data_IF_064996869878
#
_entry.id   IF_064996869878
#
_cell.length_a   1.000
_cell.length_b   1.000
_cell.length_c   1.000
_cell.angle_alpha   90.00
_cell.angle_beta   90.00
_cell.angle_gamma   90.00
#
_symmetry.space_group_name_H-M   'P 1'
#
loop_
_entity.id
_entity.type
_entity.pdbx_description
1 polymer ?
#
# COMPACT_ATOMS: atom_id res chain seq x y z
N UNK A 1 11.94 7.42 6.97
CA UNK A 1 11.27 7.53 6.24
C UNK A 1 11.66 6.22 4.76
N UNK A 2 13.33 6.42 4.12
CA UNK A 2 13.99 5.62 3.37
C UNK A 2 13.10 4.14 3.72
N UNK A 3 13.76 3.78 5.18
CA UNK A 3 13.33 2.06 5.59
C UNK A 3 11.55 1.62 5.30
N UNK A 4 11.15 3.00 5.49
CA UNK A 4 9.16 2.23 5.44
C UNK A 4 9.32 2.29 3.70
N UNK A 5 9.86 3.24 3.10
CA UNK A 5 9.76 3.09 1.66
C UNK A 5 10.57 1.61 1.01
N UNK A 6 11.52 1.02 1.30
CA UNK A 6 11.98 -0.15 1.24
C UNK A 6 11.34 -0.94 1.81
N UNK A 7 10.53 -1.17 2.81
CA UNK A 7 9.90 -2.04 3.19
C UNK A 7 8.25 -2.13 2.37
N UNK A 8 7.96 -0.92 1.83
CA UNK A 8 6.75 -0.93 1.16
C UNK A 8 7.04 -1.52 -0.28
N UNK A 9 8.44 -1.30 -1.07
CA UNK A 9 8.79 -2.00 -2.52
C UNK A 9 9.04 -3.56 -2.03
N UNK A 10 9.51 -3.81 -1.16
CA UNK A 10 9.27 -5.52 -0.61
C UNK A 10 7.99 -6.22 -0.34
N UNK A 11 6.88 -5.37 0.40
CA UNK A 11 5.37 -5.88 0.37
C UNK A 11 4.86 -5.74 -1.37
N UNK A 12 5.36 -4.52 -2.28
CA UNK A 12 5.23 -4.97 -3.29
C UNK A 12 5.10 -5.70 -4.19
N UNK A 13 6.87 -6.27 -3.73
CA UNK A 13 6.92 -7.30 -4.72
C UNK A 13 6.45 -8.95 -4.20
N UNK A 14 6.52 -8.92 -3.15
CA UNK A 14 5.20 -9.86 -1.84
C UNK A 14 4.28 -10.33 -3.03
N UNK A 15 3.61 -9.10 -2.92
CA UNK A 15 2.07 -8.94 -3.52
C UNK A 15 2.21 -9.55 -4.73
N UNK A 16 3.48 -9.15 -5.88
CA UNK A 16 2.68 -9.79 -7.05
C UNK A 16 3.33 -11.07 -7.20
N UNK A 17 4.02 -11.46 -6.64
CA UNK A 17 4.53 -12.81 -6.35
C UNK A 17 3.17 -13.53 -6.09
N UNK A 18 2.59 -13.33 -5.04
CA UNK A 18 1.25 -13.70 -4.20
C UNK A 18 -0.04 -13.77 -5.01
N UNK A 19 -0.04 -12.50 -6.21
CA UNK A 19 -0.92 -12.69 -6.88
C UNK A 19 -0.25 -13.44 -8.05
N UNK A 20 0.58 -13.66 -8.49
CA UNK A 20 0.78 -14.41 -9.54
C UNK A 20 1.11 -15.71 -9.16
N UNK A 21 1.41 -16.06 -8.09
CA UNK A 21 0.96 -17.86 -7.52
C UNK A 21 -0.72 -18.26 -7.70
N UNK A 22 -1.47 -17.38 -7.04
CA UNK A 22 -2.80 -17.19 -7.09
C UNK A 22 -3.61 -17.38 -8.66
N UNK A 23 -2.68 -16.78 -9.68
CA UNK A 23 -3.56 -16.75 -10.91
C UNK A 23 -3.51 -17.73 -11.70
N UNK A 24 -2.44 -18.30 -11.35
CA UNK A 24 -1.85 -19.94 -11.67
C UNK A 24 -2.44 -20.98 -11.19
N UNK A 25 -3.00 -20.83 -10.17
CA UNK A 25 -3.44 -21.78 -9.25
C UNK A 25 -5.16 -21.58 -10.14
N UNK A 26 -5.41 -20.41 -10.22
CA UNK A 26 -6.81 -20.72 -10.54
C UNK A 26 -7.37 -20.53 -12.10
N UNK A 27 -6.34 -20.16 -12.84
CA UNK A 27 -6.73 -20.29 -13.94
C UNK A 27 -7.09 -18.91 -15.02
N UNK A 28 -8.77 -18.86 -14.34
CA UNK A 28 -9.34 -17.54 -14.31
C UNK A 28 -9.49 -17.07 -13.17
N UNK A 29 -9.44 -15.37 -12.84
CA UNK A 29 -9.78 -14.20 -12.02
C UNK A 29 -11.09 -14.62 -11.55
N UNK A 30 -11.87 -15.34 -12.05
CA UNK A 30 -13.44 -15.32 -12.18
C UNK A 30 -13.85 -16.17 -12.12
N UNK A 31 -13.32 -17.26 -11.34
CA UNK A 31 -13.81 -18.57 -10.97
C UNK A 31 -13.21 -19.11 -9.54
N UNK A 32 -12.54 -17.78 -8.58
CA UNK A 32 -12.39 -18.07 -6.88
C UNK A 32 -14.41 -18.10 -7.03
N UNK A 33 -14.43 -19.34 -6.61
CA UNK A 33 -15.81 -19.18 -5.70
C UNK A 33 -16.18 -18.59 -4.68
N UNK A 34 -17.56 -17.66 -5.04
CA UNK A 34 -17.68 -16.66 -3.96
C UNK A 34 -17.76 -17.08 -2.80
N UNK A 35 -17.02 -18.48 -1.97
CA UNK A 35 -17.01 -18.92 -0.77
C UNK A 35 -15.46 -18.49 -0.49
N UNK A 36 -14.68 -19.03 -1.11
CA UNK A 36 -13.76 -18.53 -0.92
C UNK A 36 -12.86 -17.37 -0.73
N UNK A 37 -13.12 -16.77 0.74
CA UNK A 37 -12.62 -15.60 2.16
C UNK A 37 -11.14 -15.53 1.35
N UNK A 38 -10.75 -16.72 1.54
CA UNK A 38 -8.71 -16.28 0.98
C UNK A 38 -8.58 -15.43 -0.12
N UNK A 39 -9.50 -15.93 -1.09
CA UNK A 39 -9.24 -15.75 -2.63
C UNK A 39 -9.71 -14.18 -2.42
N UNK A 40 -10.94 -13.09 -2.27
CA UNK A 40 -10.99 -11.98 -1.79
C UNK A 40 -10.13 -11.33 -1.29
N UNK A 41 -9.42 -12.00 -0.47
CA UNK A 41 -8.55 -11.42 1.11
C UNK A 41 -7.05 -11.38 -0.02
N UNK A 42 -7.13 -12.15 -0.97
CA UNK A 42 -5.75 -11.95 -1.51
C UNK A 42 -5.54 -10.57 -2.58
N UNK A 43 -6.85 -10.47 -3.00
CA UNK A 43 -6.78 -9.50 -4.21
C UNK A 43 -6.83 -7.92 -3.49
N UNK A 44 -7.26 -8.16 -2.24
CA UNK A 44 -7.68 -7.03 -1.53
C UNK A 44 -6.27 -6.80 -0.73
N UNK A 45 -5.66 -7.48 -0.31
CA UNK A 45 -4.46 -7.49 0.11
C UNK A 45 -3.39 -6.72 -1.04
N UNK A 46 -3.44 -7.39 -2.27
CA UNK A 46 -2.57 -7.14 -3.36
C UNK A 46 -3.16 -5.91 -3.73
N UNK A 47 -4.14 -5.01 -3.64
CA UNK A 47 -4.55 -3.66 -3.65
C UNK A 47 -3.93 -2.91 -2.73
N UNK A 48 -4.17 -3.36 -1.58
CA UNK A 48 -3.23 -2.70 -0.21
C UNK A 48 -1.86 -2.36 -0.88
N UNK A 49 -0.85 -3.24 -1.03
CA UNK A 49 0.38 -3.19 -1.19
C UNK A 49 0.90 -2.75 -2.35
N UNK A 50 -0.04 -2.04 -3.12
CA UNK A 50 0.38 -1.25 -4.25
C UNK A 50 -0.11 0.25 -4.35
N UNK A 51 -1.57 0.20 -3.62
CA UNK A 51 -1.55 1.58 -2.79
C UNK A 51 -0.84 2.04 -1.87
N UNK A 52 0.04 1.36 -0.64
CA UNK A 52 0.47 1.97 -0.12
C UNK A 52 2.04 2.11 -0.49
N UNK A 53 2.51 1.08 -1.93
CA UNK A 53 4.01 1.75 -2.18
C UNK A 53 3.51 2.73 -3.18
N UNK A 54 2.54 3.49 -3.70
CA UNK A 54 2.49 4.85 -4.11
C UNK A 54 2.55 6.17 -2.91
N UNK A 55 1.78 5.33 -2.25
CA UNK A 55 1.32 6.48 -1.43
C UNK A 55 2.73 6.94 -0.42
N UNK A 56 3.94 5.65 -0.29
CA UNK A 56 5.17 6.22 0.39
C UNK A 56 5.79 6.96 -0.62
N UNK A 57 5.97 6.70 -1.80
CA UNK A 57 6.74 7.30 -2.98
C UNK A 57 6.56 9.17 -3.04
N UNK A 58 5.11 8.98 -2.14
CA UNK A 58 4.52 10.56 -2.51
C UNK A 58 5.14 11.12 -1.26
N UNK A 59 4.85 10.24 -0.23
CA UNK A 59 5.47 10.84 1.11
C UNK A 59 6.87 10.90 1.22
N UNK A 60 7.89 10.27 0.51
CA UNK A 60 9.30 10.74 0.19
C UNK A 60 9.26 11.73 -0.90
N UNK A 61 8.50 11.59 -1.70
CA UNK A 61 8.91 13.51 -2.87
C UNK A 61 8.32 14.54 -1.88
N UNK A 62 7.08 14.68 -1.14
CA UNK A 62 6.90 15.45 -0.29
C UNK A 62 7.75 15.91 0.63
N UNK A 63 8.55 14.65 1.36
CA UNK A 63 9.63 14.80 2.71
C UNK A 63 10.80 15.67 1.59
N UNK A 64 11.19 15.58 0.48
CA UNK A 64 12.42 16.20 -0.24
C UNK A 64 12.14 17.56 -0.71
N UNK A 65 10.86 17.89 -0.49
CA UNK A 65 10.15 19.47 -1.51
C UNK A 65 10.15 20.33 -0.21
N UNK A 66 9.70 19.33 1.14
CA UNK A 66 9.70 20.00 2.25
C UNK A 66 10.98 20.49 2.98
N UNK A 67 12.45 19.71 2.79
CA UNK A 67 13.07 19.58 3.02
C UNK A 67 14.01 20.62 2.70
N UNK A 68 13.74 21.00 1.36
CA UNK A 68 14.25 22.10 0.14
C UNK A 68 13.63 23.38 0.56
N UNK A 69 12.20 23.53 0.68
CA UNK A 69 11.35 24.35 0.46
C UNK A 69 11.46 25.35 2.01
N UNK A 70 11.72 24.46 2.83
CA UNK A 70 11.09 24.90 4.12
C UNK A 70 12.32 24.25 5.01
N UNK A 71 13.55 25.24 5.19
CA UNK A 71 15.00 24.44 5.90
C UNK A 71 14.83 24.33 7.41
N UNK A 72 13.23 24.55 7.75
CA UNK A 72 13.35 25.00 9.80
C UNK A 72 11.44 24.19 10.08
N UNK A 73 11.93 22.86 10.30
CA UNK A 73 11.29 22.31 10.21
C UNK A 73 11.01 20.79 11.42
N UNK A 74 9.89 21.22 12.64
CA UNK A 74 10.06 20.35 13.88
C UNK A 74 9.80 18.96 13.29
N UNK A 75 10.99 18.02 13.58
CA UNK A 75 11.21 16.80 13.08
C UNK A 75 10.31 15.72 13.68
N UNK A 76 9.38 15.79 14.52
CA UNK A 76 9.08 14.62 15.70
C UNK A 76 8.06 14.99 15.09
N UNK A 77 7.04 15.80 15.03
CA UNK A 77 5.55 15.71 15.09
C UNK A 77 5.03 15.77 13.85
N UNK A 78 5.81 16.10 12.50
CA UNK A 78 5.60 15.59 11.11
C UNK A 78 5.76 14.56 10.64
N UNK A 79 6.92 14.10 11.35
CA UNK A 79 7.41 12.35 10.86
C UNK A 79 6.04 11.57 11.39
N UNK A 80 5.45 11.61 12.31
CA UNK A 80 4.52 11.12 12.83
C UNK A 80 3.16 11.25 11.80
N UNK A 81 2.84 12.40 11.63
CA UNK A 81 2.07 12.55 10.12
C UNK A 81 1.78 12.16 8.72
N UNK A 82 3.17 11.94 8.31
CA UNK A 82 3.84 11.46 7.29
C UNK A 82 3.53 9.71 7.24
N UNK A 83 4.22 9.14 8.50
CA UNK A 83 3.97 7.69 8.31
C UNK A 83 2.47 7.41 8.65
N UNK A 84 1.66 8.38 8.93
CA UNK A 84 0.04 7.80 9.23
C UNK A 84 -0.63 8.38 7.97
N UNK A 85 0.07 9.15 6.97
CA UNK A 85 0.11 9.52 5.77
C UNK A 85 -0.23 8.12 4.87
N UNK A 86 1.37 7.64 4.87
CA UNK A 86 1.59 6.45 4.30
C UNK A 86 1.08 5.11 4.54
N UNK A 87 0.55 5.22 5.58
CA UNK A 87 0.02 3.80 5.83
C UNK A 87 -1.54 4.26 6.38
N UNK A 88 -1.94 4.70 6.45
CA UNK A 88 -3.65 5.22 6.41
C UNK A 88 -4.49 5.39 5.35
N UNK A 89 -3.75 6.14 4.16
CA UNK A 89 -3.90 6.68 3.13
C UNK A 89 -4.41 5.46 2.17
N UNK A 90 -3.54 4.23 2.21
CA UNK A 90 -4.28 2.97 1.60
C UNK A 90 -5.13 2.16 2.24
N UNK A 91 -5.34 2.40 3.38
CA UNK A 91 -6.46 1.84 3.97
C UNK A 91 -7.48 2.53 4.19
N UNK A 92 -8.04 3.79 4.00
CA UNK A 92 -9.26 4.33 3.71
C UNK A 92 -10.08 3.54 2.54
N UNK A 93 -8.89 4.07 1.47
CA UNK A 93 -9.42 3.37 -0.09
C UNK A 93 -9.35 1.91 -0.19
N UNK A 94 -8.96 1.49 0.74
CA UNK A 94 -9.27 -0.49 0.64
C UNK A 94 -10.63 -0.31 1.24
N UNK A 95 -11.16 0.10 2.81
CA UNK A 95 -11.58 0.39 3.47
C UNK A 95 -13.14 0.23 3.14
N UNK A 96 -12.67 1.37 2.32
CA UNK A 96 -14.21 2.19 1.36
C UNK A 96 -14.75 1.28 0.37
N UNK A 97 -13.29 0.91 -0.62
CA UNK A 97 -13.74 -0.50 -1.39
C UNK A 97 -14.22 -1.55 -1.02
N UNK A 98 -13.90 -2.06 -0.28
CA UNK A 98 -14.34 -3.72 0.18
C UNK A 98 -15.92 -3.30 0.95
N UNK A 99 -16.31 -2.08 1.04
CA UNK A 99 -17.94 -1.87 1.86
C UNK A 99 -18.31 -1.54 0.60
N UNK A 100 -18.07 -1.03 -0.87
CA UNK A 100 -18.45 -0.78 -1.53
C UNK A 100 -19.06 -1.90 -2.47
N UNK A 101 -18.02 -2.98 -2.13
CA UNK A 101 -18.14 -4.16 -2.72
C UNK A 101 -18.25 -5.19 -2.65
#
# INVERSE_FOLDING_TARGET
IHMHLFVSFILKAIAVFIKDVVLYEVGEVDNCSPGSVGCKAVIVFFQYCIMANFFWLLVEGLYLHALLAVSFFSERKYFWAYILIGWGGPAVFITAWSIAK
#
